data_IF_963710863458
#
_entry.id   IF_963710863458
#
_cell.length_a   1.000
_cell.length_b   1.000
_cell.length_c   1.000
_cell.angle_alpha   90.00
_cell.angle_beta   90.00
_cell.angle_gamma   90.00
#
_symmetry.space_group_name_H-M   'P 1'
#
loop_
_entity.id
_entity.type
_entity.pdbx_description
1 polymer ?
#
# COMPACT_ATOMS: atom_id res chain seq x y z
N UNK A 1 -94.62 45.01 -3.88
CA UNK A 1 -93.97 44.94 -5.26
C UNK A 1 -92.07 44.87 -4.96
N UNK A 2 -91.97 43.71 -4.96
CA UNK A 2 -90.38 43.25 -4.85
C UNK A 2 -89.89 42.18 -6.17
N UNK A 3 -88.75 42.78 -6.83
CA UNK A 3 -88.20 41.92 -7.71
C UNK A 3 -87.43 41.15 -7.58
N UNK A 4 -87.17 39.66 -7.62
CA UNK A 4 -86.65 38.73 -7.28
C UNK A 4 -85.42 38.71 -7.98
N UNK A 5 -84.35 38.53 -7.12
CA UNK A 5 -82.67 38.18 -7.48
C UNK A 5 -82.33 36.95 -7.89
N UNK A 6 -82.37 36.82 -9.07
CA UNK A 6 -81.68 35.21 -9.67
C UNK A 6 -79.94 34.99 -9.05
N UNK A 7 -80.02 34.06 -8.56
CA UNK A 7 -78.85 33.58 -8.28
C UNK A 7 -78.19 32.66 -9.30
N UNK A 8 -76.75 33.42 -10.12
CA UNK A 8 -76.48 32.58 -10.62
C UNK A 8 -75.23 31.82 -10.27
N UNK A 9 -75.64 30.11 -10.49
CA UNK A 9 -74.18 29.33 -9.98
C UNK A 9 -72.74 29.25 -10.90
N UNK A 10 -72.12 29.80 -10.81
CA UNK A 10 -70.54 29.18 -11.37
C UNK A 10 -69.80 27.54 -10.94
N UNK A 11 -70.09 26.83 -11.71
CA UNK A 11 -69.72 25.49 -11.69
C UNK A 11 -68.04 25.62 -12.30
N UNK A 12 -67.45 25.46 -10.60
CA UNK A 12 -65.63 25.59 -10.41
C UNK A 12 -65.33 23.94 -11.51
N UNK A 13 -64.67 23.86 -12.41
CA UNK A 13 -64.46 22.76 -13.10
C UNK A 13 -63.00 22.93 -12.00
N UNK A 14 -62.28 21.71 -11.41
CA UNK A 14 -61.39 21.31 -10.33
C UNK A 14 -60.71 20.61 -11.91
N UNK A 15 -59.34 20.79 -12.26
CA UNK A 15 -58.68 19.94 -13.21
C UNK A 15 -57.45 19.56 -12.07
N UNK A 16 -57.22 18.14 -11.60
CA UNK A 16 -56.49 17.54 -11.37
C UNK A 16 -55.49 17.36 -12.66
N UNK A 17 -54.24 17.96 -12.35
CA UNK A 17 -53.36 17.32 -12.81
C UNK A 17 -52.47 16.45 -12.45
N UNK A 18 -52.60 15.58 -12.97
CA UNK A 18 -51.93 14.16 -12.40
C UNK A 18 -50.06 14.38 -13.03
N UNK A 19 -49.69 14.66 -11.94
CA UNK A 19 -47.71 15.24 -12.16
C UNK A 19 -47.84 13.60 -11.34
N UNK A 20 -47.60 12.76 -12.56
CA UNK A 20 -46.66 11.68 -12.72
C UNK A 20 -45.50 11.84 -12.30
N UNK A 21 -44.43 11.47 -11.22
CA UNK A 21 -42.88 11.75 -11.11
C UNK A 21 -42.91 10.69 -11.71
N UNK A 22 -41.93 9.97 -12.10
CA UNK A 22 -41.11 9.40 -12.81
C UNK A 22 -40.23 8.96 -11.97
N UNK A 23 -40.11 7.82 -11.07
CA UNK A 23 -39.19 7.22 -9.86
C UNK A 23 -38.02 6.68 -11.43
N UNK A 24 -37.24 7.89 -11.33
CA UNK A 24 -36.05 6.65 -12.19
C UNK A 24 -34.95 5.91 -11.36
N UNK A 25 -35.02 4.64 -11.43
CA UNK A 25 -34.15 4.44 -10.73
C UNK A 25 -32.72 4.79 -10.53
N UNK A 26 -32.46 5.36 -9.37
CA UNK A 26 -30.72 5.78 -8.95
C UNK A 26 -29.96 4.53 -9.17
N UNK A 27 -29.00 4.60 -10.09
CA UNK A 27 -27.83 3.42 -10.04
C UNK A 27 -27.12 3.67 -8.63
N UNK A 28 -26.81 2.85 -8.18
CA UNK A 28 -25.86 3.03 -6.88
C UNK A 28 -24.49 3.59 -7.59
N UNK A 29 -24.08 4.53 -7.04
CA UNK A 29 -22.75 5.60 -7.68
C UNK A 29 -21.76 4.49 -7.32
N UNK A 30 -20.94 4.01 -7.92
CA UNK A 30 -19.78 3.63 -7.80
C UNK A 30 -18.96 3.56 -6.96
N UNK A 31 -19.30 3.42 -5.50
CA UNK A 31 -18.41 3.74 -4.13
C UNK A 31 -16.88 3.55 -4.72
N UNK A 32 -16.20 5.23 -4.23
CA UNK A 32 -14.96 5.30 -4.61
C UNK A 32 -14.21 4.54 -4.29
N UNK A 33 -13.99 3.23 -4.64
CA UNK A 33 -12.56 2.82 -4.17
C UNK A 33 -11.44 3.41 -3.43
N UNK A 34 -11.59 3.44 -2.20
CA UNK A 34 -10.57 3.90 -1.34
C UNK A 34 -9.18 4.07 -2.18
N UNK A 35 -8.28 5.21 -1.90
CA UNK A 35 -7.15 5.30 -2.21
C UNK A 35 -6.00 4.43 -1.83
N UNK A 36 -5.19 3.53 -2.54
CA UNK A 36 -4.05 3.03 -2.03
C UNK A 36 -3.05 4.13 -1.36
N UNK A 37 -2.46 3.69 -0.21
CA UNK A 37 -1.82 4.24 0.79
C UNK A 37 -0.45 3.92 0.61
N UNK A 38 0.75 4.69 0.68
CA UNK A 38 1.86 4.41 1.22
C UNK A 38 2.34 5.74 2.13
N UNK A 39 3.28 4.83 3.18
CA UNK A 39 3.29 5.62 4.46
C UNK A 39 5.10 5.28 4.56
N UNK A 40 6.36 6.09 4.90
CA UNK A 40 7.52 5.24 5.15
C UNK A 40 7.93 5.71 6.52
N UNK A 41 7.80 4.70 7.35
CA UNK A 41 7.34 4.41 8.82
C UNK A 41 9.00 4.07 9.39
N UNK A 42 10.09 3.93 8.47
CA UNK A 42 11.72 3.83 9.02
C UNK A 42 12.33 4.14 7.77
N UNK A 43 13.68 4.85 8.00
CA UNK A 43 14.68 4.61 7.33
C UNK A 43 16.09 5.04 7.68
N UNK A 44 17.27 4.62 7.07
CA UNK A 44 18.42 4.70 7.43
C UNK A 44 18.94 4.75 5.87
N UNK A 45 20.82 5.55 6.18
CA UNK A 45 21.57 5.37 5.11
C UNK A 45 22.82 4.67 5.30
N UNK A 46 23.30 4.47 4.26
CA UNK A 46 24.48 3.64 4.58
C UNK A 46 25.47 4.02 3.32
N UNK A 47 26.95 4.04 3.55
CA UNK A 47 28.06 4.29 2.93
C UNK A 47 28.10 3.17 1.54
N UNK A 48 28.22 1.88 2.50
CA UNK A 48 28.52 0.36 2.38
C UNK A 48 27.57 -0.57 2.17
N UNK A 49 27.48 -1.77 1.56
CA UNK A 49 26.59 -2.88 1.74
C UNK A 49 27.16 -4.11 2.29
N UNK A 50 26.99 -4.86 3.10
CA UNK A 50 27.22 -6.17 3.70
C UNK A 50 27.35 -7.01 2.13
N UNK A 51 28.72 -7.75 2.33
CA UNK A 51 29.16 -8.49 1.51
C UNK A 51 28.31 -10.12 0.98
N UNK A 52 28.67 -10.62 -0.23
CA UNK A 52 27.47 -11.48 -0.15
C UNK A 52 26.28 -11.56 -0.45
N UNK A 53 25.58 -12.14 -0.93
CA UNK A 53 23.78 -12.56 -1.41
C UNK A 53 23.31 -11.46 0.39
N UNK A 54 22.27 -10.58 0.23
CA UNK A 54 21.72 -10.08 0.62
C UNK A 54 20.41 -10.40 0.88
N UNK A 55 19.08 -10.61 2.82
CA UNK A 55 18.15 -11.45 2.67
C UNK A 55 17.51 -10.18 3.48
N UNK A 56 16.39 -9.41 3.37
CA UNK A 56 15.47 -8.63 4.47
C UNK A 56 15.40 -9.81 5.57
N UNK A 57 15.53 -9.85 6.75
CA UNK A 57 15.07 -10.48 8.06
C UNK A 57 14.38 -9.49 8.92
N UNK A 58 12.99 -10.56 9.08
CA UNK A 58 12.06 -9.43 9.84
C UNK A 58 11.70 -10.61 11.32
N UNK A 59 11.58 -9.36 12.29
CA UNK A 59 11.37 -9.79 13.32
C UNK A 59 10.68 -9.20 14.40
N UNK A 60 9.71 -9.75 15.14
CA UNK A 60 9.26 -9.18 15.97
C UNK A 60 9.48 -8.74 17.35
N UNK A 61 9.55 -7.72 17.82
CA UNK A 61 10.01 -7.78 19.40
C UNK A 61 8.13 -7.34 20.19
N UNK A 62 8.65 -7.18 21.52
CA UNK A 62 8.03 -6.90 22.58
C UNK A 62 7.27 -5.61 22.73
N UNK A 63 8.63 -4.67 22.74
CA UNK A 63 7.83 -3.00 22.73
C UNK A 63 9.25 -2.67 21.59
N UNK A 64 8.95 -1.08 21.59
CA UNK A 64 9.67 -0.33 20.35
C UNK A 64 11.43 0.16 20.97
N UNK A 65 11.40 0.08 21.66
CA UNK A 65 12.18 0.91 22.25
C UNK A 65 13.67 -0.55 21.83
N UNK A 66 13.23 -1.66 22.77
CA UNK A 66 13.73 -2.48 22.38
C UNK A 66 14.28 -3.15 21.32
N UNK A 67 13.42 -3.24 20.33
CA UNK A 67 13.88 -2.84 18.68
C UNK A 67 14.97 -2.04 18.37
N UNK A 68 14.51 -0.60 18.70
CA UNK A 68 15.42 0.74 18.56
C UNK A 68 17.09 0.45 19.42
N UNK A 69 16.92 -0.30 20.07
CA UNK A 69 18.15 -0.86 20.26
C UNK A 69 18.66 -1.34 19.80
N UNK A 70 18.12 -2.85 19.53
CA UNK A 70 18.59 -3.63 18.58
C UNK A 70 19.31 -2.85 17.13
N UNK A 71 18.14 -2.03 16.43
CA UNK A 71 18.39 -1.22 15.06
C UNK A 71 19.67 -0.03 15.36
N UNK A 72 20.18 0.41 16.49
CA UNK A 72 21.37 0.95 16.82
C UNK A 72 22.77 0.14 16.65
N UNK A 73 22.29 -1.07 17.15
CA UNK A 73 23.67 -1.79 17.61
C UNK A 73 24.12 -2.51 15.91
N UNK A 74 22.75 -1.96 14.76
CA UNK A 74 23.39 -2.56 13.58
C UNK A 74 23.11 -1.48 12.69
N UNK A 75 24.10 -1.38 12.02
CA UNK A 75 24.26 -0.35 10.44
C UNK A 75 22.77 -0.88 10.01
N UNK A 76 22.92 -1.80 9.25
CA UNK A 76 21.40 -2.52 8.39
C UNK A 76 20.22 -2.91 8.78
N UNK A 77 19.75 -2.23 10.31
CA UNK A 77 18.85 -2.46 10.83
C UNK A 77 17.91 -1.42 11.12
N UNK A 78 16.49 -1.48 11.05
CA UNK A 78 15.39 -0.34 11.37
C UNK A 78 14.42 -0.71 11.71
N UNK A 79 13.90 0.02 12.96
CA UNK A 79 12.86 -0.34 13.71
C UNK A 79 11.84 0.14 13.49
N UNK A 80 10.20 -0.11 13.43
CA UNK A 80 8.92 0.48 13.29
C UNK A 80 7.91 -0.21 13.87
N UNK A 81 7.00 0.79 14.31
CA UNK A 81 5.79 0.23 14.92
C UNK A 81 4.74 -0.30 13.98
N UNK A 82 4.11 -0.82 13.57
CA UNK A 82 3.24 -0.86 12.82
C UNK A 82 2.26 -1.95 12.65
N UNK A 83 0.52 -1.26 12.76
CA UNK A 83 -0.45 -2.64 12.62
C UNK A 83 -0.36 -3.50 13.82
N UNK A 84 -0.10 -2.48 15.09
CA UNK A 84 -0.04 -3.24 16.39
C UNK A 84 0.64 -3.60 16.81
N UNK A 85 1.84 -3.91 15.65
CA UNK A 85 3.43 -5.06 15.77
C UNK A 85 4.33 -4.23 16.44
N UNK A 86 5.71 -4.76 16.89
CA UNK A 86 6.63 -3.60 16.30
C UNK A 86 7.96 -4.56 16.14
N UNK A 87 8.10 -4.32 14.65
CA UNK A 87 9.32 -5.16 14.07
C UNK A 87 10.68 -4.69 14.06
N UNK A 88 11.66 -5.19 13.71
CA UNK A 88 12.72 -5.06 13.27
C UNK A 88 13.01 -5.65 11.61
N UNK A 89 13.62 -4.41 11.02
CA UNK A 89 14.43 -5.00 9.47
C UNK A 89 15.58 -5.39 9.59
N UNK A 90 16.22 -6.20 9.12
CA UNK A 90 17.39 -6.29 9.36
C UNK A 90 17.95 -6.87 7.68
N UNK A 91 18.99 -5.97 6.65
CA UNK A 91 19.24 -5.94 5.67
C UNK A 91 20.75 -6.99 6.18
N UNK A 92 21.33 -8.25 5.98
CA UNK A 92 22.30 -9.32 5.82
C UNK A 92 22.25 -10.28 5.47
N UNK A 93 23.16 -10.62 5.22
CA UNK A 93 23.39 -12.51 5.10
C UNK A 93 22.09 -13.39 6.05
N UNK A 94 21.51 -14.49 5.00
CA UNK A 94 20.48 -15.37 5.19
C UNK A 94 20.72 -16.31 7.03
N UNK A 95 20.11 -16.81 7.26
CA UNK A 95 19.89 -16.85 8.96
C UNK A 95 20.26 -16.31 9.89
N UNK A 96 20.46 -15.05 9.79
CA UNK A 96 20.81 -14.56 10.96
C UNK A 96 19.57 -14.76 12.39
N UNK A 97 19.59 -13.99 13.63
CA UNK A 97 18.67 -14.07 14.55
C UNK A 97 18.96 -12.60 15.10
N UNK A 98 18.14 -11.50 15.97
CA UNK A 98 18.41 -10.78 16.59
C UNK A 98 18.18 -11.39 18.67
N UNK A 99 18.85 -11.15 19.12
CA UNK A 99 18.65 -11.42 20.68
C UNK A 99 17.12 -10.42 20.84
N UNK A 100 16.29 -10.95 21.53
CA UNK A 100 14.98 -10.75 21.95
C UNK A 100 13.95 -10.13 20.94
N UNK A 101 14.50 -10.67 19.66
CA UNK A 101 13.72 -10.72 18.74
C UNK A 101 12.56 -12.44 18.27
N UNK A 102 11.75 -12.18 17.58
CA UNK A 102 11.54 -13.52 17.21
C UNK A 102 11.27 -13.46 15.48
N UNK A 103 11.82 -14.10 14.89
CA UNK A 103 12.06 -14.54 13.56
C UNK A 103 10.90 -14.52 12.77
N UNK A 104 10.24 -13.84 12.20
CA UNK A 104 8.55 -13.98 10.96
C UNK A 104 8.64 -14.42 10.37
N UNK A 105 9.64 -13.72 8.92
CA UNK A 105 10.11 -13.63 7.53
C UNK A 105 11.48 -13.66 7.24
N UNK A 106 11.99 -14.03 6.55
CA UNK A 106 13.03 -13.70 5.22
C UNK A 106 13.23 -13.70 4.11
N UNK A 107 13.33 -12.79 3.13
CA UNK A 107 13.32 -12.52 1.85
C UNK A 107 14.45 -12.14 0.93
N UNK A 108 14.26 -12.65 0.21
CA UNK A 108 16.08 -12.34 -0.30
C UNK A 108 16.36 -13.64 -1.96
N UNK A 109 17.23 -14.43 -2.29
CA UNK A 109 18.14 -12.79 -2.23
C UNK A 109 17.69 -11.51 -2.98
N UNK A 110 18.27 -10.43 -2.22
CA UNK A 110 17.15 -8.85 -2.76
C UNK A 110 18.44 -8.30 -4.03
N UNK A 111 18.15 -8.08 -5.41
CA UNK A 111 18.74 -7.31 -6.04
C UNK A 111 19.70 -6.40 -5.43
N UNK A 112 21.10 -6.64 -5.90
CA UNK A 112 21.70 -5.41 -5.34
C UNK A 112 22.65 -4.77 -6.85
N UNK A 113 23.24 -3.61 -5.87
CA UNK A 113 23.40 -2.78 -7.47
C UNK A 113 24.70 -1.77 -7.04
N UNK A 114 24.88 -1.18 -7.75
CA UNK A 114 26.23 0.01 -7.30
C UNK A 114 25.82 1.22 -6.86
N UNK A 115 25.92 1.75 -5.77
CA UNK A 115 25.56 3.25 -5.99
C UNK A 115 26.33 3.95 -4.74
N UNK A 116 26.52 5.24 -5.13
CA UNK A 116 27.50 6.21 -4.09
C UNK A 116 26.86 6.23 -2.63
N UNK A 117 25.77 6.12 -2.67
CA UNK A 117 25.09 6.15 -1.20
C UNK A 117 23.99 5.38 -0.82
N UNK A 118 23.35 4.56 -0.37
CA UNK A 118 22.01 3.29 -0.07
C UNK A 118 21.71 4.30 0.64
N UNK A 119 19.90 3.76 0.64
CA UNK A 119 18.92 4.42 1.57
C UNK A 119 18.34 3.33 1.98
N UNK A 120 18.37 2.51 3.09
CA UNK A 120 17.21 1.57 3.42
C UNK A 120 16.02 2.20 4.01
N UNK A 121 14.73 2.00 3.65
CA UNK A 121 13.43 2.50 3.69
C UNK A 121 12.61 1.40 4.06
N UNK A 122 11.71 1.56 4.85
CA UNK A 122 10.22 0.19 5.21
C UNK A 122 9.49 1.55 5.24
N UNK A 123 8.54 0.88 4.56
CA UNK A 123 6.55 1.74 3.63
C UNK A 123 5.95 0.68 4.66
N UNK A 124 4.97 1.47 5.54
CA UNK A 124 4.09 0.73 5.50
C UNK A 124 2.98 0.90 4.20
N UNK A 125 2.23 0.05 3.60
CA UNK A 125 1.47 0.19 2.63
C UNK A 125 0.08 -0.56 1.99
N UNK A 126 -0.71 -0.11 1.80
CA UNK A 126 -1.94 -0.90 1.34
C UNK A 126 -3.22 0.21 0.49
N UNK A 127 -4.31 -0.36 0.87
CA UNK A 127 -5.80 -0.47 0.61
C UNK A 127 -6.85 -0.63 0.32
N UNK A 128 -7.97 -1.16 -0.33
CA UNK A 128 -9.35 -1.83 -0.15
C UNK A 128 -9.10 -2.44 -1.30
N UNK A 129 -9.35 -3.23 -1.62
CA UNK A 129 -9.78 -4.15 -2.94
C UNK A 129 -10.00 -2.93 -4.33
N UNK A 130 -8.81 -3.95 -5.11
CA UNK A 130 -8.82 -3.03 -6.66
C UNK A 130 -8.41 -1.39 -6.63
N UNK A 131 -7.67 -0.88 -5.49
CA UNK A 131 -6.64 0.08 -5.00
C UNK A 131 -5.35 -0.32 -6.05
N UNK A 132 -4.30 0.95 -6.04
CA UNK A 132 -3.16 0.78 -6.77
C UNK A 132 -3.03 2.02 -6.86
N UNK A 133 -1.24 1.63 -7.38
CA UNK A 133 -0.32 3.10 -7.39
C UNK A 133 -0.36 3.07 -9.00
N UNK A 134 -0.10 4.43 -9.33
CA UNK A 134 0.88 4.97 -10.59
C UNK A 134 1.45 3.93 -11.20
N UNK A 135 1.82 3.65 -12.60
CA UNK A 135 3.19 2.90 -13.07
C UNK A 135 4.40 3.95 -12.61
N UNK A 136 5.12 3.24 -11.95
CA UNK A 136 6.60 3.68 -11.63
C UNK A 136 7.53 2.98 -11.42
N UNK A 137 8.47 3.72 -11.02
CA UNK A 137 9.89 2.92 -10.72
C UNK A 137 10.91 2.80 -9.43
N UNK A 138 11.43 2.37 -9.10
CA UNK A 138 12.40 3.20 -7.77
C UNK A 138 14.02 2.88 -8.28
N UNK A 139 15.00 3.82 -7.76
CA UNK A 139 16.50 3.64 -8.15
C UNK A 139 16.89 2.66 -7.31
N UNK A 140 16.27 1.07 -7.41
CA UNK A 140 16.88 0.20 -6.30
C UNK A 140 15.82 -0.84 -6.69
N UNK A 141 16.14 -1.86 -5.05
CA UNK A 141 15.29 -2.86 -5.41
C UNK A 141 13.92 -3.26 -3.75
N UNK A 142 13.02 -3.62 -4.02
CA UNK A 142 12.05 -3.50 -3.05
C UNK A 142 11.46 -4.86 -3.22
N UNK A 143 11.19 -5.34 -1.38
CA UNK A 143 10.40 -6.80 -1.23
C UNK A 143 9.61 -6.28 -0.32
N UNK A 144 8.39 -7.49 -0.40
CA UNK A 144 6.96 -7.60 0.25
C UNK A 144 7.14 -8.52 1.54
N UNK A 145 6.29 -8.42 2.55
CA UNK A 145 5.95 -9.08 3.25
C UNK A 145 4.10 -8.46 4.00
N UNK A 146 3.63 -9.74 3.49
CA UNK A 146 1.65 -9.01 3.54
C UNK A 146 1.48 -9.64 4.70
N UNK A 147 0.62 -8.27 5.49
CA UNK A 147 0.37 -8.21 6.68
C UNK A 147 -1.13 -9.33 6.64
N UNK A 148 -1.58 -8.61 5.56
CA UNK A 148 -3.58 -8.99 5.19
C UNK A 148 -3.66 -8.63 3.81
N UNK A 149 -4.69 -9.10 3.27
CA UNK A 149 -5.25 -9.29 2.14
C UNK A 149 -4.35 -10.24 1.06
N UNK A 150 -4.36 -9.41 -0.26
CA UNK A 150 -3.65 -9.67 -1.03
C UNK A 150 -3.03 -8.89 -2.16
N UNK A 151 -1.43 -8.87 -2.15
CA UNK A 151 -0.88 -8.11 -3.44
C UNK A 151 -0.40 -8.24 -4.61
N UNK A 152 -0.87 -7.82 -5.97
CA UNK A 152 -0.07 -7.95 -7.03
C UNK A 152 0.57 -6.97 -7.68
N UNK A 153 1.47 -7.29 -8.16
CA UNK A 153 2.73 -6.68 -9.01
C UNK A 153 2.54 -7.00 -10.49
N UNK A 154 2.58 -5.88 -11.11
CA UNK A 154 2.29 -6.04 -12.67
C UNK A 154 3.85 -5.42 -13.05
N UNK A 155 4.90 -6.17 -13.47
CA UNK A 155 6.01 -5.44 -14.35
C UNK A 155 5.87 -6.12 -16.10
N UNK A 156 6.68 -5.48 -16.51
CA UNK A 156 6.98 -6.19 -18.12
C UNK A 156 7.07 -7.27 -18.23
N UNK A 157 7.25 -8.00 -17.10
CA UNK A 157 7.81 -9.54 -17.03
C UNK A 157 6.57 -10.32 -16.76
N UNK A 158 5.76 -9.67 -16.32
CA UNK A 158 4.21 -10.72 -16.16
C UNK A 158 3.60 -10.07 -14.86
N UNK A 159 2.74 -10.89 -13.88
CA UNK A 159 2.11 -10.76 -12.77
C UNK A 159 2.12 -11.50 -11.59
N UNK A 160 3.09 -11.15 -10.46
CA UNK A 160 3.06 -11.53 -9.58
C UNK A 160 2.46 -11.70 -8.49
N UNK A 161 1.74 -12.12 -7.59
CA UNK A 161 1.16 -12.26 -6.69
C UNK A 161 1.38 -13.22 -5.18
N UNK A 162 0.78 -12.25 -3.95
CA UNK A 162 1.58 -12.24 -2.62
C UNK A 162 0.56 -12.47 -1.64
N UNK A 163 0.37 -13.45 -0.48
CA UNK A 163 -1.15 -13.58 0.15
C UNK A 163 -0.40 -13.26 1.11
N UNK A 164 -1.33 -13.26 2.51
CA UNK A 164 -1.03 -12.54 3.81
C UNK A 164 -0.22 -13.83 4.73
N UNK A 165 0.99 -13.62 5.02
CA UNK A 165 2.08 -13.96 5.75
C UNK A 165 2.92 -14.74 4.90
N UNK A 166 2.87 -14.39 3.58
CA UNK A 166 4.17 -14.38 2.15
C UNK A 166 4.88 -13.27 1.94
N UNK A 167 5.94 -13.88 1.54
CA UNK A 167 7.02 -12.55 0.90
C UNK A 167 6.91 -13.08 -0.29
N UNK A 168 7.64 -11.81 -1.29
CA UNK A 168 7.69 -12.02 -2.95
C UNK A 168 8.73 -10.29 -2.75
N UNK A 169 10.37 -11.04 -3.18
CA UNK A 169 11.62 -10.42 -3.97
C UNK A 169 10.71 -9.91 -4.86
N UNK A 170 10.70 -8.11 -4.89
CA UNK A 170 10.76 -7.24 -6.24
C UNK A 170 11.56 -7.69 -7.26
N UNK A 171 11.96 -6.86 -8.10
CA UNK A 171 12.62 -6.12 -9.10
C UNK A 171 14.12 -5.47 -8.20
N UNK A 172 14.92 -5.84 -9.30
CA UNK A 172 16.30 -4.69 -9.68
C UNK A 172 15.78 -2.81 -9.65
N UNK A 173 16.69 -2.07 -9.88
CA UNK A 173 16.64 -0.68 -10.58
C UNK A 173 16.03 -0.65 -11.60
N UNK A 174 15.22 0.91 -11.71
CA UNK A 174 14.54 1.39 -12.85
C UNK A 174 13.70 0.39 -13.48
N UNK A 175 12.58 -0.80 -12.93
CA UNK A 175 11.66 -1.51 -13.36
C UNK A 175 10.49 -0.85 -13.29
N UNK A 176 10.22 -0.58 -14.45
CA UNK A 176 8.68 -0.21 -14.17
C UNK A 176 7.34 -1.22 -13.64
N UNK A 177 6.80 -0.63 -12.38
CA UNK A 177 5.92 -1.65 -11.97
C UNK A 177 4.35 -0.51 -11.41
N UNK A 178 3.62 -1.72 -11.14
CA UNK A 178 2.42 -1.35 -10.42
C UNK A 178 2.03 -1.98 -9.94
N UNK A 179 1.48 -1.87 -8.47
CA UNK A 179 1.31 -2.55 -7.08
C UNK A 179 -0.37 -2.49 -6.98
N UNK A 180 -1.21 -3.34 -6.67
CA UNK A 180 -2.79 -3.72 -6.77
C UNK A 180 -2.98 -4.10 -5.23
N UNK A 181 -4.05 -3.82 -4.42
CA UNK A 181 -4.50 -4.77 -4.02
C UNK A 181 -5.55 -5.64 -4.47
N UNK A 182 -5.38 -6.87 -4.76
CA UNK A 182 -6.07 -7.56 -5.58
C UNK A 182 -6.62 -8.95 -5.13
N UNK A 183 -6.65 -8.81 -3.51
CA UNK A 183 -7.73 -9.44 -2.67
C UNK A 183 -9.13 -9.44 -2.37
N UNK A 184 -9.65 -10.18 -2.03
CA UNK A 184 -11.45 -9.31 -1.71
C UNK A 184 -11.21 -8.41 -0.23
N UNK A 185 -9.89 -8.67 0.66
CA UNK A 185 -9.86 -7.71 1.89
C UNK A 185 -9.01 -6.83 1.42
N UNK A 186 -8.74 -5.53 2.04
CA UNK A 186 -8.17 -4.65 2.55
C UNK A 186 -6.26 -5.43 2.50
N UNK A 187 -5.66 -4.71 1.56
CA UNK A 187 -4.26 -5.03 1.53
C UNK A 187 -3.72 -4.05 3.14
N UNK A 188 -2.99 -4.59 3.61
CA UNK A 188 -1.92 -4.71 4.36
C UNK A 188 -0.47 -5.07 4.17
N UNK A 189 0.79 -4.16 4.21
CA UNK A 189 2.11 -4.96 3.67
C UNK A 189 3.45 -3.67 4.08
N UNK A 190 4.17 -4.46 4.16
CA UNK A 190 5.25 -4.33 4.50
C UNK A 190 6.40 -4.17 2.95
N UNK A 191 7.12 -3.15 2.23
CA UNK A 191 7.52 -3.00 2.05
C UNK A 191 8.94 -2.54 1.98
N UNK A 192 9.59 -3.31 1.91
CA UNK A 192 11.28 -3.25 2.67
C UNK A 192 12.47 -2.72 0.99
N UNK A 193 12.89 -1.43 1.33
CA UNK A 193 13.57 -1.13 -0.01
C UNK A 193 14.99 -0.85 0.20
N UNK A 194 15.84 -1.64 -0.69
CA UNK A 194 17.18 -0.75 -0.95
C UNK A 194 17.36 0.13 -1.72
N UNK A 195 17.88 1.23 -1.68
CA UNK A 195 17.62 2.16 -3.25
C UNK A 195 19.08 3.23 -2.85
N UNK A 196 19.03 3.60 -4.46
CA UNK A 196 20.44 4.22 -4.18
C UNK A 196 19.72 6.04 -3.56
N UNK A 197 20.01 6.14 -2.41
CA UNK A 197 20.23 7.66 -1.90
C UNK A 197 20.17 8.83 -2.48
N UNK A 198 21.09 8.89 -3.74
CA UNK A 198 21.15 10.31 -4.70
C UNK A 198 20.03 10.66 -5.28
N UNK A 199 19.32 9.44 -5.31
CA UNK A 199 18.00 9.81 -6.27
C UNK A 199 16.82 9.31 -5.58
N UNK A 200 15.61 10.11 -5.79
CA UNK A 200 14.33 10.02 -5.72
C UNK A 200 14.15 8.90 -5.84
N UNK A 201 13.33 8.56 -4.34
CA UNK A 201 12.97 7.21 -4.18
C UNK A 201 11.87 6.48 -4.80
N UNK A 202 11.17 7.00 -5.51
CA UNK A 202 9.97 6.58 -6.10
C UNK A 202 10.16 7.75 -8.24
N UNK A 203 9.95 7.47 -8.70
CA UNK A 203 9.49 8.28 -10.58
C UNK A 203 8.55 7.57 -10.81
N UNK A 204 7.75 8.35 -11.61
CA UNK A 204 6.67 7.93 -12.97
C UNK A 204 7.24 7.20 -13.99
N UNK A 205 6.64 6.12 -13.93
CA UNK A 205 6.94 5.26 -15.43
C UNK A 205 6.30 5.00 -16.39
N UNK A 206 6.49 3.89 -17.09
CA UNK A 206 5.58 3.38 -18.20
C UNK A 206 5.76 2.17 -18.58
N UNK A 207 4.71 1.51 -18.53
CA UNK A 207 4.94 0.27 -19.41
C UNK A 207 5.32 0.42 -20.93
N UNK A 208 6.55 -0.52 -21.57
CA UNK A 208 6.70 -0.34 -22.71
C UNK A 208 6.20 -1.73 -23.81
#
# INVERSE_FOLDING_TARGET
MYPRKMCNSYFIAWVFSLCTTAFLPSWPEAAELGQFFVSSVAEKKLDELPPGLLYWRIENFPALDQAQCAAAASPTSLAAAVSGKVWLFTLGQKGGATPGGTKVAEVGPVPVFAAPEYLLRINHAGGPPGSKTPVHSHPGSESFYVLAGQVSQTTPHGLNRTEAGQTMVGHGPDMPMEVISSGTTDLDQLVMFLLDATRPASVPAKFE
#
